data_IF_785160649424
#
_entry.id   IF_785160649424
#
_cell.length_a   1.000
_cell.length_b   1.000
_cell.length_c   1.000
_cell.angle_alpha   90.00
_cell.angle_beta   90.00
_cell.angle_gamma   90.00
#
_symmetry.space_group_name_H-M   'P 1'
#
loop_
_entity.id
_entity.type
_entity.pdbx_description
1 polymer ?
#
# COMPACT_ATOMS: atom_id res chain seq x y z
N UNK A 1 54.68 -2.29 11.33
CA UNK A 1 53.50 -3.02 11.78
C UNK A 1 52.61 -2.56 10.49
N UNK A 2 52.15 -4.04 9.97
CA UNK A 2 51.18 -3.68 8.97
C UNK A 2 50.43 -3.45 9.37
N UNK A 3 49.09 -2.64 8.97
CA UNK A 3 48.07 -2.66 8.93
C UNK A 3 46.95 -3.26 8.45
N UNK A 4 46.14 -4.05 9.72
CA UNK A 4 45.33 -4.65 9.34
C UNK A 4 43.95 -4.21 8.81
N UNK A 5 43.84 -4.26 7.36
CA UNK A 5 42.64 -3.75 6.64
C UNK A 5 41.99 -4.67 6.77
N UNK A 6 40.65 -4.42 8.00
CA UNK A 6 39.28 -4.70 7.97
C UNK A 6 38.39 -5.40 6.61
N UNK A 7 39.02 -6.29 6.95
CA UNK A 7 37.89 -6.74 5.64
C UNK A 7 35.69 -6.37 5.62
N UNK A 8 35.30 -5.23 5.77
CA UNK A 8 34.34 -4.18 5.85
C UNK A 8 33.44 -4.17 4.85
N UNK A 9 33.87 -5.24 3.76
CA UNK A 9 32.86 -4.98 2.22
C UNK A 9 32.05 -6.37 2.02
N UNK A 10 32.80 -7.35 3.03
CA UNK A 10 31.97 -8.70 2.77
C UNK A 10 30.79 -8.68 3.53
N UNK A 11 30.63 -8.63 4.98
CA UNK A 11 29.75 -8.48 5.98
C UNK A 11 28.67 -7.29 5.93
N UNK A 12 29.10 -6.08 4.70
CA UNK A 12 27.79 -5.31 4.53
C UNK A 12 27.21 -6.15 3.25
N UNK A 13 27.61 -6.49 2.47
CA UNK A 13 26.74 -7.30 1.62
C UNK A 13 26.01 -8.50 1.83
N UNK A 14 26.22 -9.31 2.65
CA UNK A 14 25.36 -10.43 3.27
C UNK A 14 24.60 -9.71 4.08
N UNK A 15 24.23 -8.80 4.84
CA UNK A 15 23.24 -8.46 5.40
C UNK A 15 22.58 -7.20 4.51
N UNK A 16 22.80 -6.83 3.42
CA UNK A 16 22.26 -6.26 2.37
C UNK A 16 20.80 -7.36 2.08
N UNK A 17 21.73 -8.15 1.72
CA UNK A 17 20.67 -9.63 0.77
C UNK A 17 19.76 -10.48 2.22
N UNK A 18 20.43 -10.28 3.40
CA UNK A 18 19.73 -10.54 4.59
C UNK A 18 18.37 -9.51 4.56
N UNK A 19 18.39 -8.36 4.52
CA UNK A 19 17.33 -7.35 4.55
C UNK A 19 16.11 -7.58 3.52
N UNK A 20 17.22 -7.55 2.44
CA UNK A 20 16.38 -7.84 1.00
C UNK A 20 15.20 -9.08 1.45
N UNK A 21 15.76 -9.60 1.73
CA UNK A 21 15.12 -11.39 2.12
C UNK A 21 14.10 -11.47 3.17
N UNK A 22 14.28 -10.34 3.53
CA UNK A 22 13.78 -9.86 5.22
C UNK A 22 12.13 -9.51 4.53
N UNK A 23 12.63 -7.94 3.94
CA UNK A 23 11.10 -7.09 3.12
C UNK A 23 10.52 -8.01 1.85
N UNK A 24 10.82 -9.21 1.57
CA UNK A 24 10.39 -9.79 0.80
C UNK A 24 9.17 -10.87 1.34
N UNK A 25 10.21 -11.73 2.39
CA UNK A 25 9.14 -11.95 3.76
C UNK A 25 7.62 -11.55 3.82
N UNK A 26 8.36 -10.18 4.18
CA UNK A 26 7.30 -9.18 5.14
C UNK A 26 5.99 -9.00 3.97
N UNK A 27 6.40 -8.64 2.95
CA UNK A 27 5.55 -8.65 1.65
C UNK A 27 4.83 -9.46 1.32
N UNK A 28 5.10 -10.76 1.40
CA UNK A 28 5.19 -12.30 1.21
C UNK A 28 3.75 -12.05 2.31
N UNK A 29 4.40 -11.92 3.49
CA UNK A 29 3.12 -11.60 4.87
C UNK A 29 1.73 -11.21 4.44
N UNK A 30 2.29 -9.66 4.29
CA UNK A 30 1.42 -9.22 4.10
C UNK A 30 0.23 -9.10 3.01
N UNK A 31 1.14 -9.64 1.81
CA UNK A 31 -0.37 -10.25 0.83
C UNK A 31 -1.13 -11.23 1.45
N UNK A 32 -0.10 -12.48 1.95
CA UNK A 32 -1.25 -13.11 2.52
C UNK A 32 -2.37 -12.92 3.71
N UNK A 33 -2.03 -11.50 4.25
CA UNK A 33 -2.77 -11.07 5.59
C UNK A 33 -3.87 -10.13 5.16
N UNK A 34 -3.83 -10.12 3.87
CA UNK A 34 -4.86 -9.13 2.82
C UNK A 34 -5.53 -10.50 2.27
N UNK A 35 -5.43 -11.27 1.73
CA UNK A 35 -5.54 -12.00 1.08
C UNK A 35 -6.87 -13.12 2.62
N UNK A 36 -6.34 -13.17 3.04
CA UNK A 36 -7.12 -14.05 4.83
C UNK A 36 -7.90 -13.06 4.91
N UNK A 37 -7.77 -11.47 5.07
CA UNK A 37 -8.68 -10.85 5.94
C UNK A 37 -9.73 -10.68 4.78
N UNK A 38 -9.69 -10.48 3.40
CA UNK A 38 -10.52 -10.14 2.32
C UNK A 38 -11.52 -11.39 2.16
N UNK A 39 -10.88 -13.00 2.12
CA UNK A 39 -11.64 -14.33 2.41
C UNK A 39 -12.73 -14.27 3.67
N UNK A 40 -12.63 -13.91 4.59
CA UNK A 40 -12.78 -13.74 5.62
C UNK A 40 -14.12 -12.74 5.85
N UNK A 41 -13.88 -11.93 5.43
CA UNK A 41 -14.73 -10.51 5.41
C UNK A 41 -15.93 -11.00 4.62
N UNK A 42 -15.54 -11.70 2.80
CA UNK A 42 -16.57 -12.34 2.03
C UNK A 42 -17.36 -12.78 2.35
N UNK A 43 -16.78 -14.13 3.65
CA UNK A 43 -17.28 -15.32 4.20
C UNK A 43 -18.37 -14.97 5.14
N UNK A 44 -19.10 -13.72 5.69
CA UNK A 44 -19.10 -13.61 6.73
C UNK A 44 -18.82 -13.59 7.91
N UNK A 45 -17.75 -14.62 8.47
CA UNK A 45 -17.55 -15.43 9.45
C UNK A 45 -16.66 -14.07 10.41
N UNK A 46 -17.20 -13.98 11.72
CA UNK A 46 -16.83 -12.85 12.70
C UNK A 46 -15.44 -13.63 12.74
N UNK A 47 -14.60 -12.16 12.52
CA UNK A 47 -13.57 -11.81 12.66
C UNK A 47 -12.42 -12.00 14.28
N UNK A 48 -13.35 -12.18 14.85
CA UNK A 48 -13.28 -12.14 16.89
C UNK A 48 -13.19 -13.69 16.91
N UNK A 49 -13.49 -14.52 16.35
CA UNK A 49 -14.26 -15.59 16.70
C UNK A 49 -13.12 -16.63 16.41
N UNK A 50 -12.73 -16.84 15.44
CA UNK A 50 -11.35 -17.39 15.25
C UNK A 50 -10.29 -17.26 15.47
N UNK A 51 -10.00 -18.47 16.15
CA UNK A 51 -8.56 -18.14 16.78
C UNK A 51 -7.67 -18.24 16.17
N UNK A 52 -7.58 -18.89 15.07
CA UNK A 52 -6.63 -19.15 13.76
C UNK A 52 -6.18 -17.63 13.31
N UNK A 53 -6.96 -16.71 13.06
CA UNK A 53 -6.47 -16.09 12.40
C UNK A 53 -6.15 -14.15 13.11
N UNK A 54 -6.44 -14.76 14.73
CA UNK A 54 -5.82 -14.56 16.09
C UNK A 54 -4.19 -14.43 15.92
N UNK A 55 -4.25 -15.83 15.97
CA UNK A 55 -2.70 -16.66 16.19
C UNK A 55 -2.17 -16.38 14.75
N UNK A 56 -2.49 -16.33 13.20
CA UNK A 56 -1.63 -15.78 12.31
C UNK A 56 -0.94 -14.36 12.31
N UNK A 57 -2.07 -13.27 12.77
CA UNK A 57 -2.28 -12.29 12.72
C UNK A 57 -0.82 -11.67 13.64
N UNK A 58 -0.91 -12.29 14.54
CA UNK A 58 0.09 -12.32 15.91
C UNK A 58 1.52 -12.27 15.59
N UNK A 59 1.92 -13.76 14.43
CA UNK A 59 2.98 -14.23 14.22
C UNK A 59 3.44 -12.96 13.15
N UNK A 60 2.72 -12.25 11.88
CA UNK A 60 2.84 -11.72 11.16
C UNK A 60 3.24 -10.72 11.19
N UNK A 61 2.82 -9.96 12.45
CA UNK A 61 2.67 -8.47 13.03
C UNK A 61 4.98 -8.73 14.29
N UNK A 62 4.58 -9.88 14.69
CA UNK A 62 5.89 -10.24 14.84
C UNK A 62 7.31 -10.46 13.85
N UNK A 63 6.99 -10.82 12.66
CA UNK A 63 7.86 -10.86 11.68
C UNK A 63 7.82 -9.49 11.13
N UNK A 64 6.80 -8.59 10.95
CA UNK A 64 6.96 -6.83 11.19
C UNK A 64 8.00 -6.14 12.17
N UNK A 65 7.53 -6.06 12.76
CA UNK A 65 8.03 -6.03 14.11
C UNK A 65 9.53 -6.41 14.32
N UNK A 66 9.85 -7.19 13.48
CA UNK A 66 11.54 -8.18 13.24
C UNK A 66 12.22 -7.27 12.89
N UNK A 67 11.29 -7.17 11.32
CA UNK A 67 11.89 -6.06 9.80
C UNK A 67 12.31 -4.86 10.21
N UNK A 68 11.60 -4.18 11.21
CA UNK A 68 11.95 -3.10 11.70
C UNK A 68 12.91 -3.06 13.10
N UNK A 69 13.47 -4.13 13.31
CA UNK A 69 14.25 -3.94 14.51
C UNK A 69 15.59 -4.38 13.75
N UNK A 70 15.73 -4.97 12.55
CA UNK A 70 16.68 -5.26 12.34
C UNK A 70 17.17 -4.31 11.29
N UNK A 71 16.64 -3.69 10.54
CA UNK A 71 16.97 -2.83 9.41
C UNK A 71 17.19 -0.96 10.58
N UNK A 72 16.46 -1.12 11.77
CA UNK A 72 17.09 0.07 12.66
C UNK A 72 18.54 -0.39 13.31
N UNK A 73 18.70 -1.76 13.52
CA UNK A 73 20.03 -2.05 14.25
C UNK A 73 21.36 -1.79 13.37
N UNK A 74 20.85 -2.05 12.21
CA UNK A 74 22.14 -1.74 10.92
C UNK A 74 22.48 -0.02 10.72
N UNK A 75 20.88 0.98 11.45
CA UNK A 75 21.10 2.19 10.70
C UNK A 75 21.62 2.82 12.09
N UNK A 76 23.06 3.83 11.43
CA UNK A 76 23.49 4.82 12.07
C UNK A 76 22.84 6.03 13.00
N UNK A 77 21.96 6.44 12.26
CA UNK A 77 21.07 7.26 12.73
C UNK A 77 19.62 6.87 13.61
N UNK A 78 20.07 6.22 14.41
CA UNK A 78 18.56 5.48 15.27
C UNK A 78 17.49 6.16 15.44
N UNK A 79 17.87 7.40 15.90
CA UNK A 79 16.42 8.58 16.18
C UNK A 79 15.86 9.11 14.67
N UNK A 80 16.76 9.18 13.70
CA UNK A 80 15.83 9.73 12.47
C UNK A 80 15.24 8.63 12.06
N UNK A 81 15.45 7.76 11.88
CA UNK A 81 14.79 6.35 11.54
C UNK A 81 13.83 6.35 12.54
N UNK A 82 13.65 5.82 13.49
CA UNK A 82 12.31 6.25 13.76
C UNK A 82 11.44 7.42 14.19
N UNK A 83 11.55 8.30 13.78
CA UNK A 83 11.18 9.35 13.35
C UNK A 83 10.19 9.49 11.85
N UNK A 84 11.21 8.78 10.71
CA UNK A 84 10.87 8.66 9.40
C UNK A 84 9.57 6.90 9.58
N UNK A 85 10.19 6.13 10.60
CA UNK A 85 9.00 5.04 10.29
C UNK A 85 7.92 4.47 11.50
N UNK A 86 7.52 5.43 12.21
CA UNK A 86 6.86 5.55 13.12
C UNK A 86 5.53 5.23 12.69
N UNK A 87 4.89 5.45 11.92
CA UNK A 87 3.40 4.98 11.44
C UNK A 87 3.76 3.72 10.82
N UNK A 88 4.69 2.94 10.44
CA UNK A 88 5.41 2.04 10.27
C UNK A 88 5.39 0.49 11.58
N UNK A 89 5.84 1.66 12.24
CA UNK A 89 5.74 0.46 14.08
C UNK A 89 4.27 0.54 14.97
N UNK A 90 4.17 1.97 14.44
CA UNK A 90 2.22 1.89 14.68
C UNK A 90 1.63 0.70 14.29
N UNK A 91 1.62 0.80 13.23
CA UNK A 91 0.57 -0.51 12.35
C UNK A 91 1.39 -1.75 12.79
N UNK A 92 2.45 -2.11 12.77
CA UNK A 92 2.92 -3.73 13.00
C UNK A 92 2.53 -3.99 14.37
N UNK A 93 1.73 -3.53 15.28
CA UNK A 93 1.50 -3.85 16.85
C UNK A 93 0.65 -4.50 16.67
N UNK A 94 0.35 -5.49 17.72
CA UNK A 94 -1.06 -6.54 17.42
C UNK A 94 -2.05 -6.30 18.26
N UNK A 95 -2.57 -5.30 18.06
CA UNK A 95 -3.68 -4.71 18.85
C UNK A 95 -5.38 -5.32 19.23
N UNK A 96 -5.40 -6.04 18.21
CA UNK A 96 -6.31 -7.20 18.22
C UNK A 96 -5.88 -8.31 18.80
N UNK A 97 -4.84 -8.92 19.12
CA UNK A 97 -4.44 -9.63 20.10
C UNK A 97 -4.04 -9.50 21.58
N UNK A 98 -3.44 -7.98 21.22
CA UNK A 98 -3.72 -7.37 22.76
C UNK A 98 -4.67 -7.14 23.68
N UNK A 99 -5.69 -6.61 22.59
CA UNK A 99 -7.19 -6.35 23.15
C UNK A 99 -7.96 -7.73 23.78
N UNK A 100 -7.74 -8.94 23.05
CA UNK A 100 -8.06 -10.05 23.34
C UNK A 100 -7.62 -10.91 24.24
N UNK A 101 -6.32 -10.32 24.84
CA UNK A 101 -5.62 -11.08 25.93
C UNK A 101 -6.13 -10.62 27.35
N UNK A 102 -6.16 -8.53 26.98
CA UNK A 102 -6.76 -8.02 28.43
C UNK A 102 -7.56 -8.44 28.54
N UNK A 103 -8.47 -8.73 27.89
CA UNK A 103 -10.12 -9.25 28.26
C UNK A 103 -11.01 -7.55 28.51
N UNK A 104 -10.26 -6.80 27.30
CA UNK A 104 -10.80 -5.28 27.43
C UNK A 104 -11.51 -5.37 26.62
N UNK A 105 -13.01 -5.12 26.45
CA UNK A 105 -14.00 -5.02 26.25
C UNK A 105 -14.12 -3.33 25.80
N UNK A 106 -13.19 -2.71 24.50
CA UNK A 106 -13.39 -1.85 24.17
C UNK A 106 -14.45 -1.30 23.77
N UNK A 107 -14.85 0.02 23.46
CA UNK A 107 -16.21 0.58 23.11
C UNK A 107 -16.29 0.46 21.60
N UNK A 108 -17.22 0.18 20.79
CA UNK A 108 -17.38 -0.26 19.76
C UNK A 108 -16.71 0.80 18.04
N UNK A 109 -16.49 1.87 18.74
CA UNK A 109 -15.83 2.88 17.77
C UNK A 109 -14.20 2.73 17.91
N UNK A 110 -13.85 2.26 19.16
CA UNK A 110 -12.37 2.09 18.91
C UNK A 110 -12.12 1.03 18.58
N UNK A 111 -12.93 -0.22 18.59
CA UNK A 111 -12.59 -1.74 18.19
C UNK A 111 -12.63 -1.65 16.72
N UNK A 112 -13.68 -0.38 15.71
CA UNK A 112 -13.76 -0.30 14.84
C UNK A 112 -13.06 0.00 14.24
N UNK A 113 -11.93 1.45 14.53
CA UNK A 113 -10.64 1.80 14.01
C UNK A 113 -9.52 0.32 14.15
N UNK A 114 -9.59 -0.17 15.11
CA UNK A 114 -8.66 -1.22 15.51
C UNK A 114 -8.40 -2.04 14.20
N UNK A 115 -9.86 -2.64 13.96
CA UNK A 115 -10.22 -3.19 12.39
C UNK A 115 -10.00 -2.81 11.42
N UNK A 116 -9.84 -1.67 11.21
CA UNK A 116 -8.57 -0.63 10.01
C UNK A 116 -7.13 -0.57 10.13
N UNK A 117 -6.54 -1.33 11.10
CA UNK A 117 -5.30 -1.09 11.36
C UNK A 117 -4.48 -2.13 10.29
N UNK A 118 -4.77 -3.51 10.09
CA UNK A 118 -5.01 -4.44 9.23
C UNK A 118 -4.54 -3.56 7.99
N UNK A 119 -5.74 -3.08 7.59
CA UNK A 119 -6.03 -2.58 6.31
C UNK A 119 -4.83 -1.55 6.05
N UNK A 120 -4.51 -0.37 7.09
CA UNK A 120 -3.23 0.39 6.58
C UNK A 120 -2.05 -0.08 6.74
N UNK A 121 -1.69 -0.85 6.94
CA UNK A 121 -0.37 -2.17 7.25
C UNK A 121 -0.27 -1.94 5.53
N UNK A 122 -1.70 -3.23 5.33
CA UNK A 122 -1.44 -3.56 3.42
C UNK A 122 -1.48 -2.63 2.82
N UNK A 123 -1.73 -1.71 2.89
CA UNK A 123 -1.71 -0.33 2.35
C UNK A 123 -0.07 -0.02 1.87
N UNK A 124 0.36 0.28 2.86
CA UNK A 124 1.46 0.46 3.32
C UNK A 124 3.15 -0.24 2.80
N UNK A 125 2.29 -1.27 2.99
CA UNK A 125 3.32 -2.50 2.29
C UNK A 125 3.47 -2.50 0.85
N UNK A 126 2.28 -2.50 0.22
CA UNK A 126 2.36 -1.77 -1.05
C UNK A 126 3.34 -0.94 -1.41
N UNK A 127 2.68 0.34 -0.84
CA UNK A 127 3.60 1.37 -1.38
C UNK A 127 5.02 1.13 -1.17
N UNK A 128 5.53 0.33 -0.06
CA UNK A 128 6.95 0.28 -0.28
C UNK A 128 7.10 -0.65 -1.64
N UNK A 129 6.29 -1.71 -2.30
CA UNK A 129 6.65 -2.74 -3.17
C UNK A 129 6.93 -1.93 -4.22
N UNK A 130 5.85 -0.72 -4.61
CA UNK A 130 5.82 0.31 -5.47
C UNK A 130 6.90 0.96 -5.57
N UNK A 131 7.50 1.64 -4.29
CA UNK A 131 8.63 1.87 -4.75
C UNK A 131 10.28 1.21 -4.80
N UNK A 132 9.77 -0.25 -4.46
CA UNK A 132 11.21 -0.76 -5.26
C UNK A 132 10.89 -1.77 -6.64
N UNK A 133 9.71 -1.68 -7.07
CA UNK A 133 9.62 -2.05 -8.46
C UNK A 133 9.64 -0.85 -9.47
N UNK A 134 9.92 0.49 -8.84
CA UNK A 134 10.32 2.11 -9.58
C UNK A 134 11.48 1.86 -9.91
N UNK A 135 12.69 1.25 -8.95
CA UNK A 135 13.85 1.21 -10.00
C UNK A 135 14.29 0.74 -11.21
N UNK A 136 13.49 0.07 -11.99
CA UNK A 136 13.63 -0.38 -13.43
C UNK A 136 12.74 0.90 -14.15
N UNK A 137 13.46 1.47 -14.77
CA UNK A 137 13.72 2.76 -16.14
C UNK A 137 12.53 2.46 -17.09
N UNK A 138 11.40 3.21 -16.78
CA UNK A 138 10.55 3.75 -18.39
C UNK A 138 9.28 3.67 -18.42
N UNK A 139 8.80 1.68 -17.09
CA UNK A 139 7.25 1.79 -17.39
C UNK A 139 6.75 1.84 -16.13
N UNK A 140 8.12 2.03 -15.26
CA UNK A 140 7.11 2.31 -13.56
C UNK A 140 6.47 2.49 -13.27
N UNK A 141 6.54 4.13 -13.40
CA UNK A 141 5.67 4.87 -12.67
C UNK A 141 4.12 4.72 -12.63
N UNK A 142 3.49 5.02 -14.24
CA UNK A 142 1.98 3.99 -14.75
C UNK A 142 1.50 2.80 -13.94
N UNK A 143 2.71 1.74 -13.92
CA UNK A 143 2.18 0.78 -13.27
C UNK A 143 2.00 1.08 -12.05
N UNK A 144 2.82 1.64 -11.19
CA UNK A 144 2.68 2.26 -9.62
C UNK A 144 1.29 2.97 -9.11
N UNK A 145 1.07 4.06 -10.28
CA UNK A 145 -0.03 4.71 -10.28
C UNK A 145 -1.58 3.91 -10.01
N UNK A 146 -1.36 2.98 -11.63
CA UNK A 146 -2.49 2.32 -11.74
C UNK A 146 -2.79 1.19 -10.50
N UNK A 147 -1.43 0.46 -9.82
CA UNK A 147 -1.67 -0.44 -8.98
C UNK A 147 -2.12 0.35 -7.66
N UNK A 148 -1.44 1.34 -7.26
CA UNK A 148 -2.14 1.76 -6.12
C UNK A 148 -3.32 2.65 -6.37
N UNK A 149 -3.98 3.14 -7.45
CA UNK A 149 -5.28 3.86 -7.72
C UNK A 149 -6.61 2.09 -7.55
N UNK A 150 -5.71 1.10 -7.64
CA UNK A 150 -6.30 -0.42 -7.83
C UNK A 150 -6.43 -0.75 -6.22
N UNK A 151 -5.78 -0.73 -5.62
CA UNK A 151 -5.48 -0.85 -4.12
C UNK A 151 -6.98 0.06 -3.47
N UNK A 152 -6.20 1.26 -3.75
CA UNK A 152 -7.53 1.91 -2.79
C UNK A 152 -8.76 1.97 -3.11
N UNK A 153 -9.25 2.09 -4.44
CA UNK A 153 -10.71 1.42 -4.54
C UNK A 153 -10.88 0.39 -3.99
N UNK A 154 -9.76 -1.06 -4.36
CA UNK A 154 -10.31 -2.58 -3.37
C UNK A 154 -10.59 -2.27 -2.36
N UNK A 155 -9.33 -1.32 -1.50
CA UNK A 155 -9.96 -1.49 0.54
C UNK A 155 -10.96 -0.58 0.81
N UNK A 156 -11.12 0.69 -0.20
CA UNK A 156 -12.24 1.89 -0.24
C UNK A 156 -13.48 0.56 -0.27
N UNK A 157 -13.76 -0.01 -0.86
CA UNK A 157 -15.06 -0.65 -1.57
C UNK A 157 -14.90 -1.98 -0.37
N UNK A 158 -13.95 -2.88 0.27
CA UNK A 158 -14.30 -3.82 1.44
C UNK A 158 -14.57 -3.15 2.42
N UNK A 159 -13.80 -1.98 2.87
CA UNK A 159 -14.25 -1.14 3.94
C UNK A 159 -15.46 -0.56 3.91
N UNK A 160 -16.24 -0.07 2.84
CA UNK A 160 -17.25 0.41 2.69
C UNK A 160 -18.62 -0.66 2.37
N UNK A 161 -18.02 -2.20 1.97
CA UNK A 161 -19.28 -3.22 2.20
C UNK A 161 -18.88 -3.73 3.68
N UNK A 162 -18.22 -3.75 4.26
CA UNK A 162 -17.88 -4.34 5.65
C UNK A 162 -19.39 -3.37 6.76
N UNK A 163 -19.48 -2.05 6.38
CA UNK A 163 -19.93 -0.95 7.54
C UNK A 163 -21.70 -0.95 6.49
N UNK A 164 -21.66 -0.87 5.35
CA UNK A 164 -22.85 -0.63 4.46
C UNK A 164 -23.52 -1.66 4.50
N UNK A 165 -23.16 -3.17 4.51
CA UNK A 165 -23.82 -4.23 3.62
C UNK A 165 -24.89 -4.47 4.58
N UNK A 166 -24.91 -3.86 5.85
CA UNK A 166 -26.06 -5.40 6.99
C UNK A 166 -26.96 -3.64 7.17
N UNK A 167 -26.73 -2.28 6.57
CA UNK A 167 -27.46 -1.05 7.06
C UNK A 167 -28.23 -0.87 5.95
N UNK A 168 -28.04 -0.74 5.22
CA UNK A 168 -27.87 -0.01 3.19
C UNK A 168 -28.28 -1.41 2.63
N UNK A 169 -29.71 -1.22 2.12
CA UNK A 169 -30.30 -1.90 1.16
C UNK A 169 -29.78 -2.04 0.14
N UNK A 170 -28.93 -1.05 -0.74
CA UNK A 170 -28.57 -0.76 -1.77
C UNK A 170 -27.24 -1.15 -1.68
N UNK A 171 -26.57 -2.02 -1.05
CA UNK A 171 -25.22 -2.79 -0.69
C UNK A 171 -25.40 -4.21 -0.51
N UNK A 172 -25.90 -4.48 -1.71
CA UNK A 172 -25.97 -5.89 -1.44
C UNK A 172 -24.77 -6.93 -1.31
N UNK A 173 -23.88 -6.87 -2.59
CA UNK A 173 -22.77 -7.49 -2.71
C UNK A 173 -21.61 -6.87 -2.80
N UNK A 174 -20.23 -7.41 -2.72
CA UNK A 174 -18.79 -6.36 -2.93
C UNK A 174 -18.71 -6.02 -4.47
N UNK A 175 -19.25 -6.35 -5.29
CA UNK A 175 -19.69 -5.84 -6.33
C UNK A 175 -20.02 -4.24 -6.33
N UNK A 176 -21.27 -4.53 -5.86
CA UNK A 176 -21.93 -3.29 -5.67
C UNK A 176 -21.27 -2.21 -4.35
N UNK A 177 -20.49 -2.46 -3.49
CA UNK A 177 -19.81 -1.84 -3.03
C UNK A 177 -18.45 -1.46 -3.60
N UNK A 178 -17.95 -2.47 -4.75
CA UNK A 178 -16.30 -1.88 -5.77
C UNK A 178 -17.01 -1.13 -6.76
N UNK A 179 -18.03 -1.00 -7.43
CA UNK A 179 -18.82 -0.33 -8.55
C UNK A 179 -19.17 0.98 -7.78
N UNK A 180 -19.59 1.48 -6.67
CA UNK A 180 -19.77 2.27 -5.86
C UNK A 180 -18.20 3.04 -5.51
N UNK A 181 -17.42 2.71 -4.94
CA UNK A 181 -16.01 2.95 -4.76
C UNK A 181 -15.18 3.49 -6.27
N UNK A 182 -15.76 2.96 -7.30
CA UNK A 182 -14.98 3.50 -8.79
C UNK A 182 -15.72 4.61 -9.16
N UNK A 183 -16.77 4.48 -9.32
CA UNK A 183 -17.46 5.46 -9.78
C UNK A 183 -17.50 7.12 -8.45
N UNK A 184 -17.12 6.45 -7.33
CA UNK A 184 -16.62 8.27 -6.29
C UNK A 184 -15.34 8.28 -6.21
N UNK A 185 -14.34 7.12 -6.78
CA UNK A 185 -12.80 7.75 -7.12
C UNK A 185 -13.04 8.78 -8.50
N UNK A 186 -13.91 7.97 -9.42
CA UNK A 186 -14.00 9.08 -10.95
C UNK A 186 -14.73 10.44 -10.16
N UNK A 187 -15.62 10.38 -9.37
CA UNK A 187 -16.07 11.97 -8.98
C UNK A 187 -17.84 11.67 -9.97
N UNK A 188 -17.99 10.96 -10.54
CA UNK A 188 -19.44 10.33 -11.05
C UNK A 188 -20.30 10.55 -9.95
N UNK A 189 -19.93 9.81 -9.21
CA UNK A 189 -20.91 9.42 -7.75
C UNK A 189 -21.85 8.29 -8.05
N UNK A 190 -22.71 7.74 -7.31
CA UNK A 190 -23.91 6.77 -7.57
C UNK A 190 -25.26 7.35 -6.46
N UNK A 191 -26.33 6.73 -7.01
CA UNK A 191 -27.37 6.68 -6.34
C UNK A 191 -27.45 5.89 -5.32
N UNK A 192 -26.64 5.42 -4.98
CA UNK A 192 -26.07 4.77 -3.30
C UNK A 192 -25.77 5.55 -2.26
N UNK A 193 -27.06 5.76 -1.64
CA UNK A 193 -26.71 6.61 -0.40
C UNK A 193 -25.91 6.01 1.23
N UNK A 194 -25.00 6.96 1.23
CA UNK A 194 -24.10 6.52 2.10
C UNK A 194 -24.70 7.10 3.41
N UNK A 195 -24.50 5.38 4.61
CA UNK A 195 -25.51 5.97 5.44
C UNK A 195 -25.27 6.06 6.82
N UNK A 196 -23.38 5.48 6.80
CA UNK A 196 -22.44 5.03 7.77
C UNK A 196 -21.71 6.85 7.77
N UNK A 197 -21.10 6.42 9.03
CA UNK A 197 -19.75 7.64 9.22
C UNK A 197 -18.62 7.14 8.64
N UNK A 198 -18.28 6.17 8.65
CA UNK A 198 -17.17 5.35 7.81
C UNK A 198 -17.65 5.67 6.43
N UNK A 199 -18.45 5.46 5.91
CA UNK A 199 -18.89 5.77 4.23
C UNK A 199 -18.71 6.66 3.96
N UNK A 200 -18.82 7.79 4.60
CA UNK A 200 -18.69 9.26 4.42
C UNK A 200 -17.31 9.66 4.39
N UNK A 201 -16.38 9.68 5.23
CA UNK A 201 -15.43 9.57 5.39
C UNK A 201 -14.65 8.79 4.02
N UNK A 202 -14.92 7.70 3.67
CA UNK A 202 -14.55 7.10 2.42
C UNK A 202 -15.16 7.73 1.24
N UNK A 203 -16.07 7.89 1.04
CA UNK A 203 -16.38 9.00 0.26
C UNK A 203 -15.65 10.23 -0.47
N UNK A 204 -15.13 11.15 1.06
CA UNK A 204 -14.64 12.21 0.96
C UNK A 204 -13.22 11.87 0.41
N UNK A 205 -13.00 10.79 0.94
CA UNK A 205 -11.41 10.62 0.57
C UNK A 205 -11.02 10.22 -0.63
N UNK A 206 -11.83 9.08 -1.39
CA UNK A 206 -11.63 8.85 -2.82
C UNK A 206 -11.93 9.99 -3.69
N UNK A 207 -13.28 10.86 -3.19
CA UNK A 207 -13.43 12.02 -4.12
C UNK A 207 -12.03 12.91 -4.35
N UNK A 208 -11.64 13.00 -3.23
CA UNK A 208 -9.82 14.26 -2.82
C UNK A 208 -9.00 12.97 -3.97
N UNK A 209 -8.77 11.95 -3.53
CA UNK A 209 -7.83 11.39 -4.39
C UNK A 209 -8.13 11.26 -6.30
N UNK A 210 -9.55 10.74 -6.08
CA UNK A 210 -9.69 11.24 -7.70
C UNK A 210 -9.40 12.03 -8.43
N UNK A 211 -9.85 13.31 -8.09
CA UNK A 211 -9.57 14.66 -7.99
C UNK A 211 -8.13 14.89 -8.49
N UNK A 212 -7.17 14.76 -7.56
CA UNK A 212 -5.89 14.68 -7.86
C UNK A 212 -5.23 14.17 -8.63
N UNK A 213 -5.79 12.82 -8.74
CA UNK A 213 -5.15 11.85 -9.76
C UNK A 213 -5.04 12.11 -11.30
N UNK A 214 -6.53 12.28 -11.94
CA UNK A 214 -6.43 12.83 -12.95
C UNK A 214 -5.79 14.14 -13.60
N UNK A 215 -5.09 15.39 -13.05
CA UNK A 215 -4.02 15.96 -13.69
C UNK A 215 -2.56 15.62 -13.57
N UNK A 216 -2.20 14.43 -12.36
CA UNK A 216 -0.97 13.75 -12.75
C UNK A 216 -0.92 12.91 -13.93
N UNK A 217 -2.06 12.25 -13.99
CA UNK A 217 -2.13 11.19 -15.51
C UNK A 217 -1.97 12.09 -16.27
N UNK A 218 -2.69 13.08 -16.84
CA UNK A 218 -2.35 14.12 -17.86
C UNK A 218 -0.67 14.52 -18.36
N UNK A 219 -0.48 15.03 -17.11
CA UNK A 219 0.64 15.95 -17.17
C UNK A 219 1.63 14.89 -17.60
N UNK A 220 1.27 13.41 -17.15
CA UNK A 220 2.32 12.40 -17.50
C UNK A 220 2.57 11.84 -19.10
N UNK A 221 1.07 12.32 -19.52
CA UNK A 221 0.94 11.31 -20.79
C UNK A 221 1.23 12.26 -21.64
N UNK A 222 1.19 14.07 -21.22
CA UNK A 222 1.51 15.34 -22.43
C UNK A 222 3.34 14.98 -21.87
N UNK A 223 3.65 14.52 -20.94
CA UNK A 223 5.31 14.57 -20.98
C UNK A 223 5.50 13.80 -21.74
N UNK A 224 5.36 12.79 -21.92
CA UNK A 224 5.64 11.61 -22.16
C UNK A 224 5.65 11.80 -23.92
N UNK A 225 4.51 12.41 -24.62
CA UNK A 225 3.81 12.52 -25.78
C UNK A 225 4.87 13.79 -26.19
N UNK A 226 5.45 15.39 -25.22
CA UNK A 226 6.27 15.89 -25.68
C UNK A 226 7.85 15.04 -25.83
N UNK A 227 8.01 14.28 -25.47
CA UNK A 227 9.24 13.86 -25.13
C UNK A 227 9.50 12.89 -26.61
N UNK A 228 8.43 12.09 -27.27
CA UNK A 228 8.53 11.37 -28.54
C UNK A 228 8.41 12.80 -29.67
N UNK A 229 7.79 13.58 -29.75
CA UNK A 229 8.07 14.95 -30.52
C UNK A 229 9.28 15.32 -30.73
N UNK A 230 10.09 15.86 -29.41
CA UNK A 230 11.33 16.41 -29.54
C UNK A 230 12.40 15.27 -29.98
N UNK A 231 12.02 13.83 -29.90
CA UNK A 231 12.39 12.99 -30.32
C UNK A 231 12.95 12.83 -31.64
N UNK A 232 11.34 13.28 -32.18
CA UNK A 232 11.24 12.81 -33.68
C UNK A 232 12.12 14.45 -34.45
N UNK A 233 11.65 15.44 -33.73
CA UNK A 233 12.61 16.56 -34.44
C UNK A 233 13.88 16.26 -34.42
N UNK A 234 14.21 16.00 -33.73
CA UNK A 234 15.61 16.00 -33.65
C UNK A 234 16.08 14.72 -34.64
N UNK A 235 15.42 13.98 -34.88
CA UNK A 235 15.71 12.94 -36.16
C UNK A 235 15.50 13.51 -37.32
N UNK A 236 14.91 14.63 -37.73
CA UNK A 236 14.64 14.89 -38.98
C UNK A 236 15.20 15.87 -39.31
N UNK A 237 16.13 16.99 -38.47
CA UNK A 237 17.22 17.85 -38.60
C UNK A 237 18.79 17.06 -38.66
N UNK A 238 18.86 15.95 -38.02
CA UNK A 238 20.25 14.76 -38.30
C UNK A 238 20.05 14.45 -39.92
N UNK A 239 18.76 13.97 -40.27
CA UNK A 239 18.58 13.00 -41.57
C UNK A 239 18.39 14.17 -42.54
N UNK A 240 18.87 15.08 -42.70
CA UNK A 240 18.79 16.41 -43.40
C UNK A 240 19.75 17.27 -43.99
N UNK A 241 21.14 16.65 -43.45
CA UNK A 241 22.22 17.38 -43.51
C UNK A 241 22.98 17.22 -45.30
N UNK A 242 23.05 18.51 -45.80
CA UNK A 242 23.58 17.97 -47.21
C UNK A 242 25.00 16.53 -47.30
N UNK A 243 24.46 16.32 -47.68
CA UNK A 243 26.18 15.38 -48.54
C UNK A 243 27.07 16.02 -49.19
N UNK A 244 28.11 16.76 -48.69
CA UNK A 244 28.67 17.86 -50.20
C UNK A 244 29.34 16.94 -50.68
N UNK A 245 29.20 16.84 -52.00
CA UNK A 245 30.06 15.89 -52.68
C UNK A 245 31.48 16.51 -53.02
N UNK A 246 32.52 15.69 -52.89
CA UNK A 246 33.91 15.87 -53.63
C UNK A 246 34.50 15.70 -54.55
#
# INVERSE_FOLDING_TARGET
MPETKHDTGGLTRVAGYFLTSLHIMVLAASVAMVIWVSRETLENKSFLTDSRYMHFQFWVCILFLFDIIAEWSLTRGKWKYLATHILFIIVSIPYLNILQWAGLTVEPHIMYLIKLVPLFRAGYVLAMVCKTFTSRKSLSMLWVYITWVAVTVYFAAMMFFVEEHFINPKVDTFWTALWWAFLEMTTCGTNISIMTPTGKVLGVVLSVEGLTLFPVFTVYVTNAVLKISKSNAVQSDNGTAPSTPS
#
